data_IF_928795812053
#
_entry.id   IF_928795812053
#
_cell.length_a   1.000
_cell.length_b   1.000
_cell.length_c   1.000
_cell.angle_alpha   90.00
_cell.angle_beta   90.00
_cell.angle_gamma   90.00
#
_symmetry.space_group_name_H-M   'P 1'
#
loop_
_entity.id
_entity.type
_entity.pdbx_description
1 polymer ?
#
# COMPACT_ATOMS: atom_id res chain seq x y z
N UNK A 1 47.45 39.74 -39.16
CA UNK A 1 47.80 38.71 -40.03
C UNK A 1 48.39 37.24 -39.21
N UNK A 2 46.97 36.72 -39.71
CA UNK A 2 47.61 35.31 -39.03
C UNK A 2 48.93 34.93 -37.69
N UNK A 3 47.60 33.88 -36.72
CA UNK A 3 48.62 32.94 -36.06
C UNK A 3 47.84 31.78 -36.05
N UNK A 4 48.21 30.55 -35.97
CA UNK A 4 47.83 29.17 -36.10
C UNK A 4 48.39 28.38 -35.83
N UNK A 5 47.90 28.22 -34.62
CA UNK A 5 48.47 26.42 -33.82
C UNK A 5 47.50 26.09 -33.07
N UNK A 6 47.64 24.85 -33.48
CA UNK A 6 46.87 23.53 -33.02
C UNK A 6 47.32 23.06 -31.54
N UNK A 7 46.97 22.62 -30.46
CA UNK A 7 47.73 21.92 -29.85
C UNK A 7 46.31 20.90 -29.38
N UNK A 8 46.76 19.75 -29.56
CA UNK A 8 45.83 18.66 -28.93
C UNK A 8 46.50 18.76 -27.83
N UNK A 9 45.00 18.17 -26.49
CA UNK A 9 45.26 17.86 -24.97
C UNK A 9 44.45 16.46 -24.85
N UNK A 10 45.08 15.96 -24.15
CA UNK A 10 44.46 14.08 -24.25
C UNK A 10 43.24 14.18 -23.42
N UNK A 11 42.70 13.39 -23.60
CA UNK A 11 41.74 12.22 -22.47
C UNK A 11 42.16 12.07 -21.34
N UNK A 12 41.59 12.39 -20.16
CA UNK A 12 41.96 11.34 -19.13
C UNK A 12 40.95 11.46 -17.96
N UNK A 13 39.96 10.24 -18.31
CA UNK A 13 39.57 9.30 -16.85
C UNK A 13 39.31 10.01 -16.20
N UNK A 14 37.88 10.14 -15.76
CA UNK A 14 37.12 10.26 -14.39
C UNK A 14 36.35 9.15 -13.92
N UNK A 15 37.45 8.55 -13.15
CA UNK A 15 36.93 7.34 -12.45
C UNK A 15 37.13 7.96 -11.14
N UNK A 16 35.86 7.20 -10.70
CA UNK A 16 36.09 7.84 -8.78
C UNK A 16 35.57 8.99 -8.69
N UNK A 17 34.43 9.01 -8.29
CA UNK A 17 33.42 9.77 -7.47
C UNK A 17 31.74 9.30 -6.75
N UNK A 18 31.95 7.84 -6.45
CA UNK A 18 30.77 7.14 -6.18
C UNK A 18 30.99 6.26 -4.87
N UNK A 19 32.00 6.34 -4.27
CA UNK A 19 32.35 5.13 -3.21
C UNK A 19 32.35 6.42 -1.92
N UNK A 20 31.22 7.07 -1.41
CA UNK A 20 30.95 8.12 -0.21
C UNK A 20 29.45 7.66 -0.15
N UNK A 21 28.21 7.17 -1.34
CA UNK A 21 26.74 6.91 -0.77
C UNK A 21 26.42 6.00 0.51
N UNK A 22 27.43 5.07 0.79
CA UNK A 22 27.10 4.19 1.53
C UNK A 22 27.75 3.86 2.69
N UNK A 23 28.34 4.82 3.58
CA UNK A 23 28.65 5.07 4.64
C UNK A 23 28.07 4.97 5.67
N UNK A 24 27.55 4.28 6.30
CA UNK A 24 26.67 4.43 7.57
C UNK A 24 26.51 5.39 8.49
N UNK A 25 25.96 6.26 8.31
CA UNK A 25 25.83 7.90 9.22
C UNK A 25 25.08 7.37 10.46
N UNK A 26 26.12 6.97 11.34
CA UNK A 26 26.04 6.37 13.07
C UNK A 26 25.25 8.15 13.59
N UNK A 27 24.05 8.05 13.22
CA UNK A 27 23.48 9.33 14.60
C UNK A 27 22.93 8.61 15.56
N UNK A 28 24.08 9.10 16.76
CA UNK A 28 23.67 8.63 17.97
C UNK A 28 22.22 9.60 18.51
N UNK A 29 21.34 9.56 18.02
CA UNK A 29 19.75 10.17 18.48
C UNK A 29 19.81 10.37 19.88
N UNK A 30 20.14 11.11 20.74
CA UNK A 30 19.37 11.96 22.15
C UNK A 30 17.84 12.13 21.89
N UNK A 31 17.40 12.02 21.27
CA UNK A 31 15.80 11.99 21.53
C UNK A 31 14.67 11.13 21.83
N UNK A 32 13.78 11.69 22.50
CA UNK A 32 13.20 10.06 23.20
C UNK A 32 12.47 9.61 22.64
N UNK A 33 12.83 8.99 21.99
CA UNK A 33 11.78 7.59 20.36
C UNK A 33 10.86 7.03 21.10
N UNK A 34 10.49 7.58 22.23
CA UNK A 34 9.68 6.82 23.39
C UNK A 34 7.70 6.94 22.12
N UNK A 35 7.03 6.08 22.50
CA UNK A 35 5.45 6.52 21.89
C UNK A 35 5.33 5.28 20.14
N UNK A 36 6.25 4.59 20.03
CA UNK A 36 5.89 3.71 19.19
C UNK A 36 5.55 2.41 19.62
N UNK A 37 5.22 2.43 20.78
CA UNK A 37 4.96 1.26 21.46
C UNK A 37 3.27 1.46 21.96
N UNK A 38 2.93 2.84 22.00
CA UNK A 38 1.59 3.35 22.35
C UNK A 38 0.25 2.61 21.46
N UNK A 39 0.73 2.53 19.93
CA UNK A 39 -0.19 2.21 19.10
C UNK A 39 -0.74 0.79 18.83
N UNK A 40 -1.81 0.14 18.90
CA UNK A 40 -2.41 -1.04 18.85
C UNK A 40 -1.76 -1.07 17.04
N UNK A 41 -0.84 -2.59 16.79
CA UNK A 41 -0.73 -2.67 15.55
C UNK A 41 -1.85 -2.97 14.61
N UNK A 42 -2.07 -2.55 13.41
CA UNK A 42 -3.17 -2.32 12.60
C UNK A 42 -2.31 -3.12 11.35
N UNK A 43 -2.98 -4.18 11.05
CA UNK A 43 -2.50 -5.27 10.41
C UNK A 43 -4.08 -5.56 8.95
N UNK A 44 -2.93 -5.12 7.92
CA UNK A 44 -4.33 -4.90 6.50
C UNK A 44 -4.14 -6.06 5.29
N UNK A 45 -5.11 -6.91 5.02
CA UNK A 45 -4.55 -7.78 3.39
C UNK A 45 -5.08 -6.88 2.61
N UNK A 46 -4.10 -6.57 1.37
CA UNK A 46 -4.51 -5.71 0.30
C UNK A 46 -4.64 -6.88 -0.97
N UNK A 47 -5.36 -7.42 -1.33
CA UNK A 47 -5.57 -8.46 -2.02
C UNK A 47 -5.09 -8.57 -3.54
N UNK A 48 -5.01 -7.23 -4.21
CA UNK A 48 -5.00 -6.93 -5.40
C UNK A 48 -6.08 -7.39 -6.25
N UNK A 49 -5.16 -7.45 -7.22
CA UNK A 49 -5.94 -8.62 -8.53
C UNK A 49 -6.49 -10.35 -8.30
N UNK A 50 -6.59 -10.62 -6.93
CA UNK A 50 -7.11 -11.72 -6.11
C UNK A 50 -8.14 -12.04 -5.16
N UNK A 51 -8.38 -13.31 -5.24
CA UNK A 51 -8.49 -14.45 -5.92
C UNK A 51 -9.12 -14.38 -7.63
N UNK A 52 -9.50 -15.21 -8.23
CA UNK A 52 -10.06 -15.13 -9.58
C UNK A 52 -11.77 -15.81 -9.47
N UNK A 53 -12.38 -16.36 -8.49
CA UNK A 53 -13.41 -16.47 -7.97
C UNK A 53 -14.00 -16.06 -6.98
N UNK A 54 -15.56 -16.16 -7.31
CA UNK A 54 -16.14 -15.90 -5.85
C UNK A 54 -15.77 -16.94 -4.82
N UNK A 55 -16.19 -17.81 -5.18
CA UNK A 55 -16.03 -19.21 -4.21
C UNK A 55 -14.19 -18.85 -3.72
N UNK A 56 -13.21 -18.97 -4.47
CA UNK A 56 -12.32 -18.68 -4.28
C UNK A 56 -12.04 -17.15 -2.77
N UNK A 57 -12.69 -16.36 -3.38
CA UNK A 57 -12.79 -14.59 -2.52
C UNK A 57 -13.45 -15.76 -0.63
N UNK A 58 -14.89 -15.84 -1.11
CA UNK A 58 -15.12 -16.54 0.23
C UNK A 58 -14.88 -17.41 1.19
N UNK A 59 -14.20 -18.31 0.44
CA UNK A 59 -12.86 -19.13 1.25
C UNK A 59 -11.97 -18.85 1.89
N UNK A 60 -11.29 -17.93 1.18
CA UNK A 60 -9.83 -17.39 1.74
C UNK A 60 -10.60 -16.08 2.97
N UNK A 61 -11.91 -15.46 2.71
CA UNK A 61 -12.31 -14.30 3.91
C UNK A 61 -12.51 -15.07 4.85
N UNK A 62 -13.63 -16.55 4.51
CA UNK A 62 -13.56 -17.72 6.06
C UNK A 62 -12.85 -17.89 6.89
N UNK A 63 -11.56 -18.51 5.86
CA UNK A 63 -9.99 -18.73 6.81
C UNK A 63 -9.35 -17.67 7.66
N UNK A 64 -9.54 -16.58 6.90
CA UNK A 64 -8.96 -15.33 7.53
C UNK A 64 -9.67 -14.74 9.12
N UNK A 65 -11.08 -14.88 8.69
CA UNK A 65 -12.26 -14.81 9.95
C UNK A 65 -11.98 -15.91 10.93
N UNK A 66 -11.35 -16.81 10.99
CA UNK A 66 -11.56 -17.93 11.50
C UNK A 66 -10.05 -18.08 12.66
N UNK A 67 -9.13 -17.19 11.95
CA UNK A 67 -8.18 -17.03 12.65
C UNK A 67 -7.73 -15.81 13.19
N UNK A 68 -8.31 -14.76 13.43
CA UNK A 68 -8.75 -13.92 13.72
C UNK A 68 -9.89 -14.37 15.03
N UNK A 69 -8.83 -14.16 15.97
CA UNK A 69 -9.86 -14.51 17.56
C UNK A 69 -9.71 -13.39 18.16
N UNK A 70 -10.27 -12.95 19.86
CA UNK A 70 -10.34 -12.26 20.52
C UNK A 70 -8.75 -12.20 21.21
N UNK A 71 -8.15 -12.94 21.20
CA UNK A 71 -6.77 -12.73 21.50
C UNK A 71 -5.73 -11.84 20.38
N UNK A 72 -6.28 -11.98 19.44
CA UNK A 72 -5.30 -10.95 18.66
C UNK A 72 -4.80 -9.64 18.39
N UNK A 73 -3.91 -9.46 18.97
CA UNK A 73 -3.01 -7.89 19.52
C UNK A 73 -3.41 -7.03 18.59
N UNK A 74 -3.57 -7.46 17.39
CA UNK A 74 -3.74 -6.04 16.24
C UNK A 74 -4.81 -6.23 15.76
N UNK A 75 -5.32 -5.07 15.01
CA UNK A 75 -6.64 -4.86 14.53
C UNK A 75 -6.36 -5.09 13.35
N UNK A 76 -7.45 -5.84 12.49
CA UNK A 76 -7.21 -6.55 11.28
C UNK A 76 -8.36 -5.54 10.34
N UNK A 77 -7.82 -5.35 9.19
CA UNK A 77 -8.90 -5.41 7.58
C UNK A 77 -8.08 -5.76 6.59
N UNK A 78 -9.33 -5.91 5.92
CA UNK A 78 -8.98 -7.00 4.42
C UNK A 78 -9.49 -5.74 3.31
N UNK A 79 -8.56 -5.70 1.72
CA UNK A 79 -9.03 -4.68 0.98
C UNK A 79 -9.02 -5.66 -0.04
N UNK A 80 -10.22 -5.81 -0.41
CA UNK A 80 -10.66 -6.46 -1.86
C UNK A 80 -11.01 -6.14 -3.46
N UNK A 81 -11.16 -7.02 -4.19
CA UNK A 81 -11.23 -6.52 -5.36
C UNK A 81 -12.70 -5.89 -5.70
N UNK A 82 -13.07 -5.01 -5.84
CA UNK A 82 -14.70 -4.60 -5.97
C UNK A 82 -15.47 -5.75 -6.20
N UNK A 83 -15.24 -6.49 -7.49
CA UNK A 83 -16.64 -7.37 -7.32
C UNK A 83 -16.73 -8.65 -6.66
N UNK A 84 -15.71 -8.76 -5.26
CA UNK A 84 -15.67 -9.86 -4.46
C UNK A 84 -16.39 -8.85 -3.17
N UNK A 85 -16.45 -7.68 -2.96
CA UNK A 85 -16.41 -6.57 -1.34
C UNK A 85 -17.82 -7.01 -0.95
N UNK A 86 -18.62 -7.11 -1.49
CA UNK A 86 -20.43 -7.51 -0.84
C UNK A 86 -20.06 -9.47 -0.02
N UNK A 87 -19.31 -10.07 -1.40
CA UNK A 87 -19.59 -11.31 -0.90
C UNK A 87 -18.56 -11.68 0.56
N UNK A 88 -17.52 -11.38 0.04
CA UNK A 88 -16.30 -10.72 1.20
C UNK A 88 -16.58 -10.68 2.12
N UNK A 89 -17.93 -9.23 2.53
CA UNK A 89 -18.73 -8.95 3.88
C UNK A 89 -19.68 -10.11 4.40
N UNK A 90 -20.13 -10.61 3.81
CA UNK A 90 -21.14 -11.47 4.27
C UNK A 90 -20.44 -12.62 5.01
N UNK A 91 -19.12 -13.18 3.81
CA UNK A 91 -18.38 -14.36 4.81
C UNK A 91 -17.99 -13.95 5.78
N UNK A 92 -17.28 -12.67 6.39
CA UNK A 92 -16.38 -12.37 7.29
C UNK A 92 -17.25 -12.05 8.43
N UNK A 93 -18.72 -11.72 7.92
CA UNK A 93 -19.91 -11.39 9.43
C UNK A 93 -19.37 -10.29 10.35
N UNK A 94 -18.55 -9.20 9.68
CA UNK A 94 -18.83 -7.58 10.52
C UNK A 94 -17.46 -8.57 11.61
N UNK A 95 -16.63 -9.89 11.49
CA UNK A 95 -15.49 -9.47 12.71
C UNK A 95 -14.41 -8.43 12.27
N UNK A 96 -13.95 -8.08 11.31
CA UNK A 96 -13.31 -6.83 10.70
C UNK A 96 -13.83 -6.51 9.54
N UNK A 97 -13.33 -4.55 9.35
CA UNK A 97 -13.77 -4.84 8.10
C UNK A 97 -13.29 -4.84 6.73
N UNK A 98 -14.04 -5.06 6.01
CA UNK A 98 -13.56 -4.76 4.83
C UNK A 98 -13.76 -4.29 3.67
N UNK A 99 -12.56 -3.29 2.77
CA UNK A 99 -12.44 -2.25 2.14
C UNK A 99 -12.16 -2.39 0.96
N UNK A 100 -12.82 -0.97 0.14
CA UNK A 100 -12.31 -1.15 -1.56
C UNK A 100 -10.36 -0.83 -1.47
N UNK A 101 -9.99 -1.30 -2.72
CA UNK A 101 -8.28 -0.90 -2.96
C UNK A 101 -8.59 0.17 -3.66
N UNK A 102 -9.75 1.29 -4.19
CA UNK A 102 -9.74 2.41 -4.74
C UNK A 102 -10.80 3.21 -4.78
N UNK A 103 -10.96 4.22 -4.20
CA UNK A 103 -11.66 5.28 -5.18
C UNK A 103 -11.47 6.50 -5.70
N UNK A 104 -12.84 6.85 -6.38
CA UNK A 104 -12.50 7.80 -7.02
C UNK A 104 -12.38 9.23 -6.22
N UNK A 105 -11.57 10.05 -6.84
CA UNK A 105 -12.09 11.74 -6.18
C UNK A 105 -13.47 11.88 -6.32
N UNK A 106 -13.75 11.94 -7.37
CA UNK A 106 -15.27 12.62 -7.86
C UNK A 106 -16.64 11.75 -7.35
N UNK A 107 -17.17 12.46 -6.90
CA UNK A 107 -18.32 12.24 -6.18
C UNK A 107 -19.39 11.36 -7.10
N UNK A 108 -19.51 11.79 -8.03
CA UNK A 108 -20.57 11.28 -9.36
C UNK A 108 -19.91 11.91 -10.63
N UNK A 109 -20.36 11.52 -11.92
CA UNK A 109 -19.99 12.13 -13.04
C UNK A 109 -19.98 10.73 -14.27
N UNK A 110 -19.37 11.39 -15.05
CA UNK A 110 -18.86 10.33 -16.36
C UNK A 110 -17.96 9.92 -16.50
N UNK A 111 -17.46 9.13 -15.42
CA UNK A 111 -16.18 8.31 -15.40
C UNK A 111 -16.41 6.94 -15.50
N UNK A 112 -16.19 6.65 -16.57
CA UNK A 112 -15.99 5.04 -16.96
C UNK A 112 -15.15 4.28 -15.87
N UNK A 113 -15.78 3.12 -15.45
CA UNK A 113 -14.72 2.38 -14.79
C UNK A 113 -14.62 2.68 -13.21
N UNK A 114 -14.65 3.91 -12.96
CA UNK A 114 -14.50 4.49 -11.61
C UNK A 114 -15.55 4.18 -10.61
N UNK A 115 -15.05 3.88 -9.14
CA UNK A 115 -16.17 3.25 -8.06
C UNK A 115 -15.95 5.02 -6.98
N UNK A 116 -16.96 5.66 -6.82
CA UNK A 116 -17.20 6.57 -6.25
C UNK A 116 -17.49 6.35 -4.58
N UNK A 117 -16.62 7.18 -3.54
CA UNK A 117 -17.09 6.95 -2.15
C UNK A 117 -18.61 6.84 -1.81
N UNK A 118 -19.30 7.37 -2.15
CA UNK A 118 -21.15 7.50 -1.80
C UNK A 118 -21.78 5.89 -1.97
N UNK A 119 -21.03 5.77 -3.51
CA UNK A 119 -21.42 4.14 -3.64
C UNK A 119 -20.87 3.12 -3.07
N UNK A 120 -19.54 3.17 -2.69
CA UNK A 120 -18.85 2.60 -1.61
C UNK A 120 -20.06 2.54 -0.07
N UNK A 121 -20.24 3.87 0.20
CA UNK A 121 -20.93 4.03 1.72
C UNK A 121 -22.64 3.28 1.52
N UNK A 122 -23.37 3.20 0.04
CA UNK A 122 -24.47 2.92 0.06
C UNK A 122 -24.36 1.15 0.28
N UNK A 123 -23.04 0.70 0.13
CA UNK A 123 -23.15 -0.95 -0.12
C UNK A 123 -22.74 -1.47 1.39
N UNK A 124 -22.27 -0.26 2.86
CA UNK A 124 -21.97 -0.44 3.61
C UNK A 124 -20.16 -0.69 3.83
N UNK A 125 -19.44 -0.17 2.56
CA UNK A 125 -18.06 -0.10 3.19
C UNK A 125 -17.80 1.08 3.27
N UNK A 126 -17.52 1.18 4.40
CA UNK A 126 -16.77 2.38 5.23
C UNK A 126 -14.89 2.88 4.80
N UNK A 127 -14.37 1.96 3.88
CA UNK A 127 -13.01 2.15 4.09
C UNK A 127 -12.60 1.98 2.55
N UNK A 128 -11.94 2.57 2.26
CA UNK A 128 -11.27 2.36 0.67
C UNK A 128 -9.91 3.49 0.70
#
# INVERSE_FOLDING_TARGET
>A
ILSVAMKFSALALSLLSSVSAFAPVTQKSNSPSTELFARKPFITGNWKLNPSTKDEAIALATSVAASVTSETAADVAIFVPFPFIECVMNAVGGKFPVGAEMVSPEMKGAFTGDISAPMLKSCGVDWA
#
